data_IF_634803340201
#
_entry.id   IF_634803340201
#
_cell.length_a   1.000
_cell.length_b   1.000
_cell.length_c   1.000
_cell.angle_alpha   90.00
_cell.angle_beta   90.00
_cell.angle_gamma   90.00
#
_symmetry.space_group_name_H-M   'P 1'
#
loop_
_entity.id
_entity.type
_entity.pdbx_description
1 polymer ?
#
# COMPACT_ATOMS: atom_id res chain seq x y z
N UNK A 1 -5.96 -22.15 -22.21
CA UNK A 1 -5.59 -20.86 -22.07
C UNK A 1 -6.40 -20.00 -22.43
N UNK A 2 -7.60 -19.37 -21.83
CA UNK A 2 -8.63 -18.60 -22.34
C UNK A 2 -8.24 -17.16 -22.88
N UNK A 3 -8.39 -16.98 -23.87
CA UNK A 3 -7.98 -15.58 -24.39
C UNK A 3 -8.84 -13.92 -23.30
N UNK A 4 -7.81 -13.17 -22.54
CA UNK A 4 -8.33 -12.48 -21.89
C UNK A 4 -9.09 -12.08 -22.25
N UNK A 5 -10.36 -11.76 -20.97
CA UNK A 5 -11.75 -11.09 -21.71
C UNK A 5 -11.91 -10.01 -21.67
N UNK A 6 -12.70 -8.85 -22.55
CA UNK A 6 -13.14 -7.86 -22.66
C UNK A 6 -12.71 -7.01 -21.27
N UNK A 7 -12.04 -6.11 -21.12
CA UNK A 7 -11.70 -5.32 -20.09
C UNK A 7 -12.79 -5.28 -19.44
N UNK A 8 -12.61 -5.09 -17.91
CA UNK A 8 -14.01 -4.74 -17.79
C UNK A 8 -14.72 -3.72 -17.87
N UNK A 9 -16.09 -3.61 -18.24
CA UNK A 9 -16.88 -2.21 -18.39
C UNK A 9 -16.65 -1.52 -17.83
N UNK A 10 -16.75 -0.19 -17.88
CA UNK A 10 -17.46 0.36 -16.72
C UNK A 10 -19.33 0.20 -16.33
N UNK A 11 -20.15 -0.24 -17.44
CA UNK A 11 -20.89 -1.07 -17.24
C UNK A 11 -21.19 -1.87 -16.47
N UNK A 12 -20.37 -3.47 -16.30
CA UNK A 12 -20.34 -4.36 -15.63
C UNK A 12 -19.71 -3.81 -13.87
N UNK A 13 -19.01 -2.76 -13.74
CA UNK A 13 -18.61 -1.83 -12.96
C UNK A 13 -20.05 -1.08 -12.35
N UNK A 14 -20.47 -0.85 -13.20
CA UNK A 14 -21.88 0.21 -12.99
C UNK A 14 -23.07 -1.02 -12.86
N UNK A 15 -22.82 -2.59 -12.79
CA UNK A 15 -23.78 -3.43 -11.89
C UNK A 15 -23.68 -2.70 -10.78
N UNK A 16 -25.61 -2.18 -10.04
CA UNK A 16 -25.71 -1.93 -9.15
C UNK A 16 -24.98 -1.98 -7.75
N UNK A 17 -24.47 -0.67 -7.48
CA UNK A 17 -23.29 -0.96 -6.06
C UNK A 17 -24.03 -1.78 -5.19
N UNK A 18 -25.31 -1.32 -4.82
CA UNK A 18 -25.59 -2.08 -3.44
C UNK A 18 -25.99 -3.31 -3.53
N UNK A 19 -25.20 -4.69 -4.38
CA UNK A 19 -25.00 -5.78 -4.81
C UNK A 19 -23.61 -6.36 -4.65
N UNK A 20 -22.91 -5.93 -4.78
CA UNK A 20 -21.60 -5.98 -4.52
C UNK A 20 -21.33 -5.89 -2.58
N UNK A 21 -20.47 -7.11 -2.46
CA UNK A 21 -20.22 -7.37 -0.47
C UNK A 21 -18.96 -7.60 -0.58
N UNK A 22 -18.07 -6.67 0.52
CA UNK A 22 -17.02 -6.77 1.08
C UNK A 22 -17.18 -7.98 1.80
N UNK A 23 -15.64 -9.07 1.39
CA UNK A 23 -16.35 -10.32 1.85
C UNK A 23 -15.79 -10.15 3.37
N UNK A 24 -16.70 -11.07 4.67
CA UNK A 24 -15.77 -11.02 5.71
C UNK A 24 -14.53 -11.73 5.80
N UNK A 25 -13.65 -11.01 6.17
CA UNK A 25 -12.26 -12.04 6.27
C UNK A 25 -12.26 -13.33 7.75
N UNK A 26 -13.10 -12.93 8.59
CA UNK A 26 -13.38 -14.27 10.00
C UNK A 26 -13.81 -15.62 8.92
N UNK A 27 -14.69 -15.46 8.08
CA UNK A 27 -15.40 -16.62 7.66
C UNK A 27 -14.46 -17.73 6.96
N UNK A 28 -13.04 -17.12 7.00
CA UNK A 28 -11.78 -17.83 6.04
C UNK A 28 -10.68 -17.59 7.91
N UNK A 29 -11.25 -17.07 8.77
CA UNK A 29 -9.87 -16.98 9.70
C UNK A 29 -8.91 -18.16 10.03
N UNK A 30 -8.99 -19.31 10.26
CA UNK A 30 -7.97 -20.27 9.70
C UNK A 30 -7.26 -20.25 9.01
N UNK A 31 -7.62 -20.50 7.57
CA UNK A 31 -6.81 -20.37 6.42
C UNK A 31 -6.18 -19.01 6.14
N UNK A 32 -6.67 -17.79 6.87
CA UNK A 32 -6.07 -16.59 6.87
C UNK A 32 -5.21 -16.18 7.30
N UNK A 33 -4.84 -17.07 8.68
CA UNK A 33 -4.28 -16.94 9.94
C UNK A 33 -2.79 -17.34 9.39
N UNK A 34 -2.95 -18.48 8.46
CA UNK A 34 -1.89 -19.50 8.00
C UNK A 34 -1.25 -18.78 7.18
N UNK A 35 -1.83 -17.77 6.26
CA UNK A 35 -1.27 -17.76 5.08
C UNK A 35 -0.81 -16.10 5.97
N UNK A 36 -1.25 -14.94 6.45
CA UNK A 36 -0.72 -14.03 7.10
C UNK A 36 0.64 -14.27 7.67
N UNK A 37 0.96 -15.80 8.20
CA UNK A 37 2.22 -16.19 9.11
C UNK A 37 3.02 -16.58 8.00
N UNK A 38 2.74 -16.77 6.56
CA UNK A 38 3.38 -17.86 5.77
C UNK A 38 5.05 -16.55 5.33
N UNK A 39 5.86 -16.92 4.97
CA UNK A 39 7.20 -16.32 4.70
C UNK A 39 6.58 -15.67 3.41
N UNK A 40 6.43 -16.05 2.49
CA UNK A 40 5.46 -15.91 1.22
C UNK A 40 4.68 -14.40 1.43
N UNK A 41 3.75 -14.06 2.19
CA UNK A 41 2.72 -13.34 2.02
C UNK A 41 3.43 -12.25 3.00
N UNK A 42 3.92 -12.22 4.50
CA UNK A 42 4.80 -11.55 5.11
C UNK A 42 6.06 -10.81 4.51
N UNK A 43 6.71 -11.35 3.53
CA UNK A 43 7.67 -10.47 2.49
C UNK A 43 6.87 -9.31 2.02
N UNK A 44 5.69 -9.92 1.20
CA UNK A 44 5.28 -8.51 0.50
C UNK A 44 4.44 -7.39 1.73
N UNK A 45 4.02 -8.12 2.65
CA UNK A 45 3.59 -7.14 3.85
C UNK A 45 4.87 -6.17 4.01
N UNK A 46 5.69 -6.57 4.33
CA UNK A 46 6.87 -6.22 4.67
C UNK A 46 7.21 -4.82 3.74
N UNK A 47 7.65 -5.28 1.90
CA UNK A 47 7.59 -4.48 1.16
C UNK A 47 6.65 -3.75 0.99
N UNK A 48 5.00 -3.50 1.47
CA UNK A 48 4.36 -2.61 1.27
C UNK A 48 4.80 -1.94 2.51
N UNK A 49 4.97 -2.14 3.79
CA UNK A 49 5.31 -1.48 4.84
C UNK A 49 6.22 -0.24 4.34
N UNK A 50 7.44 -1.16 3.75
CA UNK A 50 8.51 -0.44 3.48
C UNK A 50 8.32 1.15 2.48
N UNK A 51 7.62 0.66 1.80
CA UNK A 51 6.80 1.48 0.72
C UNK A 51 6.33 2.65 1.04
N UNK A 52 5.23 2.08 1.80
CA UNK A 52 4.54 3.55 2.93
C UNK A 52 5.35 4.20 3.49
N UNK A 53 6.15 3.74 4.47
CA UNK A 53 7.62 4.58 5.22
C UNK A 53 7.98 5.57 4.81
N UNK A 54 8.41 4.73 3.23
CA UNK A 54 9.23 5.43 2.78
C UNK A 54 8.76 6.95 2.18
N UNK A 55 7.67 6.77 1.35
CA UNK A 55 6.41 8.15 1.03
C UNK A 55 6.35 8.72 2.20
N UNK A 56 5.81 8.42 3.58
CA UNK A 56 5.17 9.43 4.42
C UNK A 56 6.81 9.57 4.76
N UNK A 57 7.50 9.16 5.10
CA UNK A 57 9.33 9.88 5.46
C UNK A 57 9.53 10.83 4.40
N UNK A 58 9.43 10.78 2.51
CA UNK A 58 9.36 11.72 1.85
C UNK A 58 8.62 13.33 2.52
N UNK A 59 7.28 12.56 2.65
CA UNK A 59 6.14 13.95 3.08
C UNK A 59 6.36 14.78 3.91
N UNK A 60 7.14 14.12 5.38
CA UNK A 60 7.60 14.76 6.39
C UNK A 60 9.11 15.59 6.14
N UNK A 61 9.79 14.71 5.16
CA UNK A 61 10.95 15.84 5.00
C UNK A 61 10.94 17.01 4.26
N UNK A 62 9.87 16.89 2.90
CA UNK A 62 9.28 18.32 2.45
C UNK A 62 8.92 18.74 3.28
N UNK A 63 8.20 18.58 4.80
CA UNK A 63 7.67 19.61 5.66
C UNK A 63 8.56 20.01 6.49
N UNK A 64 9.85 19.35 6.73
CA UNK A 64 10.66 20.37 7.42
C UNK A 64 11.79 21.05 6.72
N UNK A 65 11.56 20.92 5.04
CA UNK A 65 12.20 21.68 4.28
C UNK A 65 13.52 20.40 4.21
N UNK A 66 13.68 19.51 4.49
CA UNK A 66 14.79 18.67 4.24
C UNK A 66 16.04 19.47 5.59
N UNK A 67 15.67 19.82 6.32
CA UNK A 67 16.92 20.42 7.42
C UNK A 67 16.61 19.35 8.35
N UNK A 68 15.43 18.16 8.66
CA UNK A 68 15.73 17.75 9.69
C UNK A 68 15.57 16.13 9.09
N UNK A 69 16.22 15.25 9.40
CA UNK A 69 16.15 13.62 9.23
C UNK A 69 15.01 12.84 9.83
N UNK A 70 14.15 12.28 9.57
CA UNK A 70 12.94 11.27 10.01
C UNK A 70 13.74 10.34 9.97
N UNK A 71 13.63 9.33 11.53
CA UNK A 71 13.78 7.77 11.31
C UNK A 71 13.40 7.31 10.68
N UNK A 72 13.84 5.95 10.06
CA UNK A 72 12.60 4.67 9.94
C UNK A 72 12.06 4.00 10.97
N UNK A 73 11.07 3.42 10.15
CA UNK A 73 10.08 2.22 10.88
C UNK A 73 10.99 1.50 11.21
N UNK A 74 11.16 0.66 12.50
CA UNK A 74 11.45 -0.67 12.35
C UNK A 74 10.80 -1.69 13.27
N UNK A 75 11.07 -3.04 12.48
CA UNK A 75 10.76 -3.98 12.84
C UNK A 75 10.49 -4.64 14.63
N UNK A 76 9.94 -4.77 15.74
CA UNK A 76 9.78 -4.61 16.84
C UNK A 76 11.41 -5.16 17.43
N UNK A 77 11.64 -6.10 18.08
CA UNK A 77 12.80 -6.63 18.49
C UNK A 77 12.39 -8.15 18.51
N UNK A 78 12.85 -9.05 17.39
CA UNK A 78 12.76 -10.21 17.68
C UNK A 78 11.56 -10.74 16.17
N UNK A 79 11.36 -9.18 15.29
CA UNK A 79 10.29 -9.72 14.61
C UNK A 79 11.40 -9.21 13.06
N UNK A 80 10.97 -10.17 12.01
CA UNK A 80 11.91 -9.92 10.57
C UNK A 80 11.55 -9.06 9.98
N UNK A 81 9.65 -8.71 10.44
CA UNK A 81 9.25 -8.31 9.09
C UNK A 81 8.79 -6.82 9.97
N UNK A 82 8.18 -5.99 9.35
CA UNK A 82 7.51 -4.57 9.57
C UNK A 82 5.73 -5.40 9.40
N UNK A 83 5.45 -4.98 10.62
CA UNK A 83 4.06 -5.60 10.42
C UNK A 83 2.94 -3.80 9.85
N UNK A 84 1.49 -3.46 9.28
CA UNK A 84 1.06 -2.08 8.91
C UNK A 84 0.95 -1.52 10.42
N UNK A 85 0.29 -2.30 11.09
CA UNK A 85 0.25 -1.68 12.50
C UNK A 85 1.12 -0.54 13.30
N UNK A 86 2.57 -1.17 12.85
CA UNK A 86 4.17 -0.12 13.70
C UNK A 86 4.05 1.31 12.27
N UNK A 87 3.28 0.91 11.12
CA UNK A 87 4.15 1.85 9.92
C UNK A 87 2.92 2.93 9.95
N UNK A 88 1.60 2.70 10.38
CA UNK A 88 0.20 3.33 10.37
C UNK A 88 0.39 4.16 11.62
N UNK A 89 0.51 5.57 11.66
CA UNK A 89 0.03 6.02 12.40
C UNK A 89 -1.25 6.86 12.54
N UNK A 90 -2.65 6.12 12.07
CA UNK A 90 -3.85 6.84 12.16
C UNK A 90 -4.28 5.60 13.10
N UNK A 91 -4.86 6.47 14.36
CA UNK A 91 -6.00 5.71 15.56
C UNK A 91 -7.16 4.89 15.27
N UNK A 92 -7.33 4.32 13.86
CA UNK A 92 -8.28 3.48 13.50
C UNK A 92 -9.06 2.29 14.13
N UNK A 93 -8.10 2.36 15.22
CA UNK A 93 -8.75 1.14 15.88
C UNK A 93 -9.28 1.60 17.26
N UNK A 94 -8.65 2.60 17.61
CA UNK A 94 -9.36 3.63 18.73
C UNK A 94 -10.93 3.53 18.78
N UNK A 95 -11.54 3.69 17.39
CA UNK A 95 -12.72 3.56 17.39
C UNK A 95 -13.72 2.20 17.96
N UNK A 96 -13.05 1.26 17.55
CA UNK A 96 -13.30 -0.14 17.68
C UNK A 96 -13.60 -0.53 19.18
N UNK A 97 -14.66 -1.38 19.42
CA UNK A 97 -15.07 -1.73 20.82
C UNK A 97 -13.96 -2.60 21.29
N UNK A 98 -14.20 -2.28 22.57
CA UNK A 98 -13.12 -3.34 23.58
C UNK A 98 -12.72 -4.50 23.39
N UNK A 99 -11.70 -5.03 23.82
CA UNK A 99 -11.68 -6.36 23.41
C UNK A 99 -10.38 -7.26 22.68
N UNK A 100 -10.18 -8.56 22.76
CA UNK A 100 -9.17 -9.38 21.67
C UNK A 100 -9.70 -9.12 20.19
N UNK A 101 -8.77 -8.13 19.20
CA UNK A 101 -8.83 -8.64 18.12
C UNK A 101 -8.55 -9.54 17.06
N UNK A 102 -9.41 -9.06 16.21
CA UNK A 102 -8.67 -10.57 15.16
C UNK A 102 -7.55 -10.40 15.08
N UNK A 103 -6.72 -11.85 14.60
CA UNK A 103 -5.04 -11.23 14.29
C UNK A 103 -5.12 -11.08 12.96
N UNK A 104 -6.42 -10.67 11.86
CA UNK A 104 -6.09 -9.44 10.36
C UNK A 104 -5.76 -8.45 11.16
N UNK A 105 -6.55 -7.72 11.82
CA UNK A 105 -6.07 -6.27 12.34
C UNK A 105 -4.71 -5.87 12.50
N UNK A 106 -3.89 -6.36 12.83
CA UNK A 106 -2.74 -6.17 12.97
C UNK A 106 -2.03 -5.90 11.36
N UNK A 107 -2.75 -6.33 10.15
CA UNK A 107 -2.34 -6.47 8.75
C UNK A 107 -2.79 -5.12 8.05
N UNK A 108 -4.15 -4.75 9.04
CA UNK A 108 -4.85 -3.63 8.50
C UNK A 108 -4.25 -2.11 8.52
N UNK A 109 -3.41 -1.37 7.11
CA UNK A 109 -3.35 -0.59 6.91
C UNK A 109 -4.19 0.44 6.35
N UNK A 110 -4.47 1.38 7.11
CA UNK A 110 -5.52 2.71 6.96
C UNK A 110 -4.55 3.64 5.85
N UNK A 111 -5.13 4.34 5.02
CA UNK A 111 -4.39 5.46 4.21
C UNK A 111 -3.11 4.42 3.40
N UNK A 112 -2.73 3.03 3.19
CA UNK A 112 -2.23 2.93 2.96
C UNK A 112 -2.68 2.01 1.55
N UNK A 113 -3.53 1.71 1.10
CA UNK A 113 -4.50 0.88 -0.02
C UNK A 113 -3.94 0.64 -1.14
N UNK A 114 -3.39 1.67 -1.49
CA UNK A 114 -2.33 1.29 -3.05
C UNK A 114 -1.19 0.52 -2.83
N UNK A 115 -0.35 0.57 -1.59
CA UNK A 115 0.20 -0.09 -1.18
C UNK A 115 0.31 -1.99 -0.86
N UNK A 116 -1.12 -1.89 -0.27
CA UNK A 116 -1.30 -3.42 0.19
C UNK A 116 -1.97 -4.38 -0.97
N UNK A 117 -2.39 -3.18 -1.77
CA UNK A 117 -3.17 -3.87 -3.15
C UNK A 117 -2.83 -5.21 -3.39
N UNK A 118 -1.12 -5.46 -3.92
CA UNK A 118 -0.68 -6.91 -3.94
C UNK A 118 -0.68 -8.29 -3.07
N UNK A 119 -0.47 -8.06 -1.87
CA UNK A 119 -0.56 -8.56 -1.12
C UNK A 119 -2.50 -9.10 -0.70
N UNK A 120 -2.84 -7.94 -1.04
CA UNK A 120 -4.29 -8.69 -0.85
C UNK A 120 -4.90 -9.49 -1.81
N UNK A 121 -4.61 -9.14 -3.01
CA UNK A 121 -4.90 -9.56 -4.42
C UNK A 121 -4.51 -11.34 -4.11
N UNK A 122 -3.30 -11.89 -3.57
CA UNK A 122 -2.36 -12.67 -2.73
C UNK A 122 -3.42 -13.41 -2.33
N UNK A 123 -3.58 -12.86 -1.03
CA UNK A 123 -4.68 -13.34 -0.01
C UNK A 123 -6.06 -13.72 -0.78
N UNK A 124 -6.48 -12.96 -1.52
CA UNK A 124 -7.96 -13.14 -2.35
C UNK A 124 -8.15 -14.48 -3.10
N UNK A 125 -7.01 -14.39 -3.82
CA UNK A 125 -6.69 -15.48 -5.01
C UNK A 125 -6.45 -16.92 -4.38
N UNK A 126 -4.86 -16.80 -2.98
CA UNK A 126 -5.41 -18.03 -2.35
C UNK A 126 -6.53 -18.61 -1.39
N UNK A 127 -7.75 -17.48 -1.40
CA UNK A 127 -9.03 -17.89 -0.17
C UNK A 127 -9.70 -18.13 -0.80
N UNK A 128 -10.05 -17.56 -1.97
CA UNK A 128 -11.47 -18.30 -3.10
C UNK A 128 -10.84 -18.17 -4.15
N UNK A 129 -10.03 -19.28 -4.68
CA UNK A 129 -9.62 -19.09 -6.58
C UNK A 129 -10.33 -19.73 -7.51
N UNK A 130 -11.77 -19.91 -7.08
CA UNK A 130 -12.74 -19.57 -7.95
C UNK A 130 -13.19 -18.75 -8.84
N UNK A 131 -12.64 -17.53 -8.20
CA UNK A 131 -12.79 -16.25 -8.89
C UNK A 131 -11.64 -15.37 -9.55
N UNK A 132 -12.20 -14.57 -10.58
CA UNK A 132 -11.01 -13.83 -11.18
C UNK A 132 -10.82 -12.99 -10.52
N UNK A 133 -9.81 -12.90 -9.98
CA UNK A 133 -9.95 -11.07 -8.53
C UNK A 133 -8.58 -10.80 -9.52
N UNK A 134 -8.90 -9.17 -9.43
CA UNK A 134 -8.32 -8.05 -10.10
C UNK A 134 -8.16 -6.74 -9.37
N UNK A 135 -6.97 -6.39 -9.06
CA UNK A 135 -6.63 -5.16 -8.13
C UNK A 135 -7.50 -4.00 -9.60
N UNK A 136 -8.44 -2.91 -8.65
CA UNK A 136 -9.00 -2.05 -8.72
C UNK A 136 -8.41 -0.23 -8.38
N UNK A 137 -7.65 0.13 -9.06
CA UNK A 137 -6.95 1.59 -8.86
C UNK A 137 -7.43 2.90 -8.98
N UNK A 138 -8.11 3.30 -8.40
CA UNK A 138 -8.69 4.75 -8.83
C UNK A 138 -7.93 5.70 -7.59
N UNK A 139 -7.88 7.19 -8.08
CA UNK A 139 -7.21 8.45 -7.34
C UNK A 139 -7.71 8.38 -5.69
N UNK A 140 -8.80 7.72 -5.64
CA UNK A 140 -8.89 7.93 -4.12
C UNK A 140 -8.63 6.62 -3.32
N UNK A 141 -8.82 5.45 -3.76
CA UNK A 141 -8.48 4.34 -3.27
C UNK A 141 -8.29 3.53 -4.21
N UNK A 142 -7.35 2.04 -3.28
CA UNK A 142 -7.23 0.67 -4.75
C UNK A 142 -7.37 -0.18 -3.65
N UNK A 143 -8.42 -1.18 -4.27
CA UNK A 143 -9.37 -2.65 -3.93
C UNK A 143 -8.97 -3.90 -4.46
N UNK A 144 -9.30 -5.00 -3.61
CA UNK A 144 -9.47 -6.07 -4.56
C UNK A 144 -10.60 -6.66 -5.13
N UNK A 145 -10.90 -6.84 -6.01
CA UNK A 145 -12.40 -7.46 -6.69
C UNK A 145 -12.32 -8.48 -7.53
N UNK A 146 -13.47 -8.92 -7.26
CA UNK A 146 -13.98 -10.04 -8.29
C UNK A 146 -15.29 -9.10 -9.00
N UNK A 147 -15.17 -9.26 -10.48
CA UNK A 147 -16.72 -7.95 -10.72
C UNK A 147 -17.79 -8.98 -11.32
N UNK A 148 -17.31 -10.15 -11.49
CA UNK A 148 -18.13 -10.83 -11.80
C UNK A 148 -19.04 -11.47 -10.97
N UNK A 149 -18.01 -11.95 -9.53
CA UNK A 149 -19.14 -12.39 -8.48
C UNK A 149 -19.63 -11.23 -7.52
N UNK A 150 -19.80 -9.94 -7.81
CA UNK A 150 -19.67 -9.19 -6.96
C UNK A 150 -19.07 -9.16 -5.85
N UNK A 151 -17.37 -9.24 -5.79
CA UNK A 151 -16.95 -9.13 -4.26
C UNK A 151 -15.90 -8.42 -4.15
N UNK A 152 -15.92 -7.69 -3.16
CA UNK A 152 -14.65 -7.02 -2.81
C UNK A 152 -13.71 -7.57 -1.64
N UNK A 153 -12.70 -7.50 -1.73
CA UNK A 153 -11.47 -8.53 -0.54
C UNK A 153 -10.78 -6.73 -0.43
N UNK A 154 -11.53 -5.88 0.49
CA UNK A 154 -10.80 -5.23 1.46
C UNK A 154 -10.71 -5.03 2.97
N UNK A 155 -9.34 -5.46 3.30
CA UNK A 155 -9.39 -5.85 4.83
C UNK A 155 -9.84 -4.57 5.63
N UNK A 156 -9.08 -3.72 5.42
CA UNK A 156 -9.62 -2.49 5.54
C UNK A 156 -10.49 -1.65 5.88
N UNK A 157 -11.45 -1.70 5.05
CA UNK A 157 -13.01 -1.05 4.69
C UNK A 157 -13.52 -2.55 5.69
N UNK A 158 -13.18 -3.71 5.30
CA UNK A 158 -14.06 -4.20 6.55
C UNK A 158 -14.21 -3.97 7.73
N UNK A 159 -12.60 -4.48 8.51
CA UNK A 159 -12.42 -3.74 9.39
C UNK A 159 -12.93 -2.28 10.07
N UNK A 160 -13.15 -1.27 9.47
CA UNK A 160 -13.77 -0.03 9.76
C UNK A 160 -15.22 0.30 9.40
N UNK A 161 -15.81 -0.96 8.75
CA UNK A 161 -17.38 -1.05 9.16
C UNK A 161 -17.82 -0.53 7.62
N UNK A 162 -17.14 -0.40 6.99
CA UNK A 162 -17.31 0.30 5.59
C UNK A 162 -18.05 -0.52 4.82
N UNK A 163 -19.41 0.00 4.36
CA UNK A 163 -20.28 -1.35 3.51
C UNK A 163 -19.95 -1.10 1.85
N UNK A 164 -20.14 -1.98 0.94
CA UNK A 164 -19.60 -2.08 -0.36
C UNK A 164 -19.77 -0.67 -1.23
N UNK A 165 -21.14 -0.29 -0.66
CA UNK A 165 -21.84 0.89 -2.08
C UNK A 165 -20.92 2.06 -1.54
N UNK A 166 -20.38 2.42 0.36
CA UNK A 166 -19.50 3.32 0.72
C UNK A 166 -18.19 3.12 0.10
N UNK A 167 -17.74 1.98 0.03
CA UNK A 167 -16.61 1.69 -0.19
C UNK A 167 -16.25 1.82 -2.14
N UNK A 168 -17.13 1.84 -2.69
CA UNK A 168 -17.17 1.60 -4.15
C UNK A 168 -17.54 3.41 -4.72
N UNK A 169 -18.62 4.30 -3.98
CA UNK A 169 -18.79 5.68 -4.12
C UNK A 169 -17.36 6.49 -3.33
N UNK A 170 -16.37 5.93 -2.19
CA UNK A 170 -15.05 6.47 -2.01
C UNK A 170 -14.21 6.27 -3.06
N UNK A 171 -14.23 5.06 -3.56
CA UNK A 171 -13.07 4.53 -4.78
C UNK A 171 -13.46 5.77 -6.08
N UNK A 172 -14.42 5.28 -6.80
CA UNK A 172 -14.77 5.99 -8.33
C UNK A 172 -15.39 7.34 -8.01
N UNK A 173 -16.11 7.79 -6.87
CA UNK A 173 -17.21 8.96 -7.13
C UNK A 173 -18.53 8.37 -6.95
N UNK A 174 -19.39 9.57 -7.68
CA UNK A 174 -21.14 9.50 -7.99
C UNK A 174 -21.12 9.16 -9.01
N UNK A 175 -20.03 9.60 -10.34
CA UNK A 175 -20.01 9.01 -11.57
C UNK A 175 -18.82 8.56 -12.13
N UNK A 176 -18.50 7.47 -12.34
CA UNK A 176 -17.94 6.45 -12.86
C UNK A 176 -17.67 6.69 -14.54
N UNK A 177 -16.44 7.03 -15.28
CA UNK A 177 -16.36 7.44 -15.91
C UNK A 177 -14.73 6.22 -16.31
N UNK A 178 -14.79 5.76 -17.60
CA UNK A 178 -13.46 4.73 -17.61
C UNK A 178 -12.56 5.00 -17.71
N UNK A 179 -12.28 6.64 -17.57
CA UNK A 179 -10.93 7.36 -17.52
C UNK A 179 -10.52 7.38 -15.77
N UNK A 180 -11.15 6.67 -15.36
CA UNK A 180 -11.11 7.09 -13.35
C UNK A 180 -10.07 6.15 -12.39
N UNK A 181 -10.16 5.16 -13.11
CA UNK A 181 -9.44 4.00 -12.73
C UNK A 181 -8.89 2.73 -13.63
N UNK A 182 -7.25 2.33 -12.84
CA UNK A 182 -6.45 1.16 -13.69
C UNK A 182 -6.83 -0.31 -12.83
N UNK A 183 -7.04 -1.08 -13.93
CA UNK A 183 -7.36 -2.32 -13.48
C UNK A 183 -5.78 -3.30 -13.56
N UNK A 184 -5.58 -4.25 -12.72
CA UNK A 184 -4.05 -4.74 -12.95
C UNK A 184 -4.66 -6.38 -13.03
N UNK A 185 -4.53 -7.48 -13.20
CA UNK A 185 -5.05 -8.78 -13.35
C UNK A 185 -3.59 -9.50 -12.93
N UNK A 186 -2.50 -9.25 -13.14
CA UNK A 186 -1.43 -10.53 -12.87
C UNK A 186 -0.90 -9.62 -11.61
N UNK A 187 0.29 -8.92 -11.67
CA UNK A 187 0.88 -8.60 -10.78
C UNK A 187 0.49 -7.14 -10.48
N UNK A 188 0.70 -6.67 -9.48
CA UNK A 188 0.42 -5.21 -8.80
C UNK A 188 2.08 -4.76 -8.45
N UNK A 189 2.31 -3.45 -8.97
CA UNK A 189 4.27 -3.41 -8.21
C UNK A 189 4.38 -1.74 -8.23
N UNK A 190 4.51 -2.25 -7.33
CA UNK A 190 5.05 -0.20 -6.90
C UNK A 190 6.44 0.23 -7.71
N UNK A 191 5.84 1.58 -8.01
CA UNK A 191 6.26 2.75 -9.10
C UNK A 191 7.84 2.25 -8.89
N UNK A 192 8.47 3.07 -9.77
CA UNK A 192 10.05 3.03 -10.03
C UNK A 192 10.35 3.97 -9.13
N UNK A 193 9.86 5.06 -8.96
CA UNK A 193 9.75 6.04 -8.06
C UNK A 193 9.88 5.99 -6.25
N UNK A 194 8.99 5.24 -5.92
CA UNK A 194 8.98 4.64 -4.61
C UNK A 194 9.84 3.62 -4.74
N UNK A 195 9.93 2.90 -5.18
CA UNK A 195 11.47 1.63 -5.64
C UNK A 195 12.32 2.68 -5.10
N UNK A 196 12.95 4.04 -5.99
CA UNK A 196 14.47 4.52 -5.95
C UNK A 196 14.37 4.99 -4.75
N UNK A 197 13.36 5.49 -3.65
CA UNK A 197 13.15 6.30 -2.76
C UNK A 197 13.21 5.07 -1.69
N UNK A 198 12.93 4.15 -1.71
CA UNK A 198 13.19 2.76 -0.06
C UNK A 198 14.51 2.60 -0.49
N UNK A 199 15.41 2.41 -1.62
CA UNK A 199 16.37 2.22 -1.98
C UNK A 199 17.38 3.37 -1.21
N UNK A 200 17.18 4.09 -1.73
CA UNK A 200 17.82 5.77 -1.23
C UNK A 200 17.83 5.94 -0.15
N UNK A 201 17.20 5.79 0.79
CA UNK A 201 16.05 5.86 2.12
C UNK A 201 17.07 4.70 2.98
N UNK A 202 16.78 3.77 2.54
CA UNK A 202 17.89 2.60 3.07
C UNK A 202 19.17 2.65 3.03
N UNK A 203 19.77 3.43 2.14
CA UNK A 203 21.43 3.84 1.95
C UNK A 203 21.67 4.76 2.99
N UNK A 204 20.69 6.24 3.29
CA UNK A 204 21.22 6.46 4.20
C UNK A 204 21.07 6.53 5.51
N UNK A 205 19.84 5.52 6.11
CA UNK A 205 19.47 5.22 6.99
C UNK A 205 20.88 3.93 7.69
N UNK A 206 21.50 3.49 6.60
CA UNK A 206 22.49 2.62 6.90
C UNK A 206 23.55 3.40 7.31
N UNK A 207 23.67 5.02 6.81
CA UNK A 207 25.00 5.51 6.18
C UNK A 207 25.44 6.07 7.90
N UNK A 208 26.73 6.22 7.86
CA UNK A 208 27.48 6.67 8.98
C UNK A 208 27.84 7.95 8.94
N UNK A 209 27.50 8.46 8.08
CA UNK A 209 27.82 9.95 7.33
C UNK A 209 26.69 11.20 7.95
N UNK A 210 26.67 12.13 8.11
CA UNK A 210 25.76 13.11 8.52
C UNK A 210 24.17 12.97 7.51
N UNK A 211 23.62 12.38 7.86
CA UNK A 211 21.97 12.44 7.69
C UNK A 211 21.50 13.39 6.84
N UNK A 212 21.69 14.33 7.37
CA UNK A 212 20.58 15.75 7.37
C UNK A 212 21.13 16.39 5.88
N UNK A 213 22.77 16.07 5.52
CA UNK A 213 23.75 16.64 4.51
C UNK A 213 22.63 15.36 3.74
N UNK A 214 23.09 14.32 3.55
CA UNK A 214 22.31 13.27 2.66
C UNK A 214 21.16 13.36 1.89
N UNK A 215 19.91 13.58 2.67
CA UNK A 215 18.95 13.98 2.42
C UNK A 215 19.03 14.84 1.53
N UNK A 216 19.36 16.73 1.72
CA UNK A 216 19.48 17.54 0.91
C UNK A 216 19.49 17.18 -0.28
N UNK A 217 20.90 16.40 -0.37
CA UNK A 217 21.73 16.00 -1.81
C UNK A 217 20.60 15.19 -2.56
N UNK A 218 19.65 14.46 -1.79
CA UNK A 218 18.99 13.25 -2.54
C UNK A 218 17.58 14.02 -2.78
N UNK A 219 17.21 15.09 -2.21
CA UNK A 219 16.47 16.30 -2.77
C UNK A 219 16.72 16.77 -4.35
N UNK A 220 18.11 17.13 -4.27
CA UNK A 220 18.49 17.67 -5.22
C UNK A 220 18.39 16.30 -6.33
N UNK A 221 18.37 15.25 -6.42
CA UNK A 221 18.79 14.19 -7.25
C UNK A 221 17.36 14.19 -7.93
N UNK A 222 16.40 13.65 -6.99
CA UNK A 222 14.72 13.74 -6.75
C UNK A 222 14.54 14.38 -8.04
N UNK A 223 14.95 15.90 -7.51
CA UNK A 223 14.15 17.42 -8.46
C UNK A 223 15.26 17.31 -9.98
N UNK A 224 16.11 15.97 -10.38
CA UNK A 224 16.47 16.18 -11.61
C UNK A 224 17.69 16.62 -11.63
N UNK A 225 18.41 17.00 -10.80
CA UNK A 225 20.00 17.19 -10.85
C UNK A 225 20.86 16.18 -10.91
N UNK A 226 22.04 16.41 -11.73
CA UNK A 226 22.73 15.20 -11.86
C UNK A 226 23.58 14.85 -10.77
N UNK A 227 23.76 13.36 -10.28
CA UNK A 227 24.49 13.48 -9.08
C UNK A 227 26.00 13.68 -9.48
N UNK A 228 26.75 13.90 -10.40
CA UNK A 228 28.17 14.26 -10.61
C UNK A 228 28.31 15.72 -10.52
N UNK A 229 27.17 16.80 -10.69
CA UNK A 229 27.17 17.90 -11.00
C UNK A 229 27.05 18.74 -8.76
N UNK A 230 26.37 18.05 -8.09
CA UNK A 230 26.44 17.82 -6.54
C UNK A 230 27.93 17.72 -6.46
N UNK A 231 28.57 16.62 -6.95
CA UNK A 231 29.79 16.26 -6.56
C UNK A 231 30.71 17.58 -6.40
N UNK A 232 30.76 18.17 -7.95
CA UNK A 232 31.53 19.30 -8.17
C UNK A 232 31.31 20.69 -7.40
N UNK A 233 29.55 20.80 -6.69
CA UNK A 233 29.70 22.00 -5.85
C UNK A 233 29.96 21.57 -4.72
N UNK A 234 29.74 20.46 -4.43
CA UNK A 234 31.10 20.42 -2.89
C UNK A 234 32.45 20.59 -3.10
N UNK A 235 32.84 20.46 -3.88
CA UNK A 235 34.23 20.79 -3.55
C UNK A 235 34.97 21.97 -4.07
N UNK A 236 33.87 22.45 -4.74
CA UNK A 236 33.72 24.11 -4.59
C UNK A 236 33.71 24.84 -3.36
N UNK A 237 32.74 24.55 -2.41
CA UNK A 237 32.51 25.01 -1.28
C UNK A 237 33.43 24.52 -0.42
N UNK A 238 33.68 23.62 -0.61
CA UNK A 238 35.38 23.13 0.52
C UNK A 238 36.24 23.69 0.49
N UNK A 239 37.20 24.59 -0.15
CA UNK A 239 38.03 24.67 -1.08
C UNK A 239 37.74 26.28 -0.64
#
# INVERSE_FOLDING_TARGET
>A
MKPITELLTTEQLKKDFAQYKIINPLLFARKLNKLLRSERVRREVHRACLAFDAVKRWECLENYNFDRYVEPRRPLKDEKYLLPWQVVTMDWDCFLPPGRRPNYHQFVMAAGCHWRAGYDLMLARELMPEHDWVVVSAEKHTMVMAPEAQLIWDMSFYAMGVDAQSALEQTFGEDLDNTDYDLYEDDFSFSLYTIELINILDTIDNSSKDKVQLIKDVKLIMDGVDPDELAVQRELVAA
#
